data_IF_397714917393
#
_entry.id   IF_397714917393
#
_cell.length_a   1.000
_cell.length_b   1.000
_cell.length_c   1.000
_cell.angle_alpha   90.00
_cell.angle_beta   90.00
_cell.angle_gamma   90.00
#
_symmetry.space_group_name_H-M   'P 1'
#
loop_
_entity.id
_entity.type
_entity.pdbx_description
1 polymer ?
#
# COMPACT_ATOMS: atom_id res chain seq x y z
N UNK A 1 -4.83 -4.60 2.64
CA UNK A 1 -4.71 -3.18 3.57
C UNK A 1 -6.19 -2.97 3.73
N UNK A 2 -6.56 -2.51 4.93
CA UNK A 2 -8.14 -2.44 5.27
C UNK A 2 -7.68 -0.88 5.95
N UNK A 3 -7.67 0.12 5.12
CA UNK A 3 -7.98 1.58 6.08
C UNK A 3 -9.12 1.08 6.81
N UNK A 4 -9.43 1.35 7.79
CA UNK A 4 -10.74 1.33 8.56
C UNK A 4 -11.67 2.59 8.01
N UNK A 5 -12.83 2.36 7.69
CA UNK A 5 -13.58 3.45 7.01
C UNK A 5 -13.95 4.28 7.86
N UNK A 6 -13.09 4.42 9.55
CA UNK A 6 -13.49 5.83 9.90
C UNK A 6 -12.32 6.96 9.49
N UNK A 7 -11.61 6.83 8.18
CA UNK A 7 -10.58 7.98 7.94
C UNK A 7 -10.75 7.48 6.19
N UNK A 8 -11.98 8.11 5.69
CA UNK A 8 -12.46 8.09 4.00
C UNK A 8 -11.03 8.78 3.73
N UNK A 9 -10.69 10.04 4.15
CA UNK A 9 -9.49 10.73 3.20
C UNK A 9 -8.48 9.96 2.96
N UNK A 10 -7.88 9.32 4.11
CA UNK A 10 -6.69 8.47 4.36
C UNK A 10 -6.83 7.19 3.17
N UNK A 11 -7.58 6.64 2.67
CA UNK A 11 -8.20 5.44 1.99
C UNK A 11 -8.46 5.64 0.79
N UNK A 12 -8.62 6.99 0.65
CA UNK A 12 -8.69 7.53 -1.15
C UNK A 12 -7.54 8.03 -1.41
N UNK A 13 -6.48 8.42 -0.28
CA UNK A 13 -5.15 8.75 -0.73
C UNK A 13 -4.28 7.74 -0.71
N UNK A 14 -4.56 6.84 0.09
CA UNK A 14 -3.98 5.06 -0.48
C UNK A 14 -3.60 5.07 -1.52
N UNK A 15 -5.53 4.91 -1.99
CA UNK A 15 -5.85 4.32 -3.03
C UNK A 15 -5.26 5.05 -4.37
N UNK A 16 -5.16 6.25 -4.43
CA UNK A 16 -4.68 6.85 -5.34
C UNK A 16 -3.05 6.81 -5.29
N UNK A 17 -2.38 7.07 -4.81
CA UNK A 17 -0.91 6.44 -4.72
C UNK A 17 -0.72 5.30 -4.86
N UNK A 18 -1.20 3.91 -4.73
CA UNK A 18 -1.30 2.72 -5.27
C UNK A 18 -1.43 2.92 -6.93
N UNK A 19 -2.49 3.25 -7.27
CA UNK A 19 -2.99 3.75 -8.87
C UNK A 19 -1.90 4.51 -9.54
N UNK A 20 -1.37 5.86 -8.69
CA UNK A 20 -0.23 6.33 -9.56
C UNK A 20 1.23 5.60 -9.56
N UNK A 21 1.06 5.24 -8.51
CA UNK A 21 2.78 4.39 -8.17
C UNK A 21 2.93 2.63 -9.07
N UNK A 22 1.81 2.42 -9.57
CA UNK A 22 1.32 1.51 -10.27
C UNK A 22 2.01 1.63 -11.93
N UNK A 23 1.13 2.96 -12.33
CA UNK A 23 0.96 3.52 -13.65
C UNK A 23 2.45 3.94 -14.28
N UNK A 24 2.72 4.44 -13.11
CA UNK A 24 4.44 4.96 -13.27
C UNK A 24 5.61 3.93 -13.00
N UNK A 25 4.86 2.56 -12.58
CA UNK A 25 6.08 1.65 -12.08
C UNK A 25 7.07 1.99 -10.81
N UNK A 26 6.42 2.41 -10.09
CA UNK A 26 7.16 3.57 -8.81
C UNK A 26 8.78 3.63 -9.11
N UNK A 27 8.89 4.21 -10.25
CA UNK A 27 10.05 4.75 -10.83
C UNK A 27 10.86 5.81 -10.09
N UNK A 28 9.63 6.44 -9.69
CA UNK A 28 10.49 7.88 -8.92
C UNK A 28 10.16 7.47 -7.43
N UNK A 29 9.68 6.68 -6.98
CA UNK A 29 8.70 6.48 -5.58
C UNK A 29 10.16 5.66 -4.80
N UNK A 30 10.50 5.81 -3.69
CA UNK A 30 11.86 5.04 -2.85
C UNK A 30 11.09 4.19 -2.14
N UNK A 31 10.96 2.73 -2.17
CA UNK A 31 10.38 1.96 -1.50
C UNK A 31 11.16 0.58 -1.60
N UNK A 32 11.45 -1.02 -0.66
CA UNK A 32 11.36 -2.13 -0.90
C UNK A 32 10.35 -2.75 -1.84
N UNK A 33 10.79 -3.70 -2.39
CA UNK A 33 9.73 -4.51 -2.99
C UNK A 33 10.49 -6.31 -2.95
N UNK A 34 9.41 -6.78 -1.82
CA UNK A 34 9.43 -8.33 -1.58
C UNK A 34 8.61 -9.08 -2.04
N UNK A 35 9.25 -10.28 -3.34
CA UNK A 35 8.07 -11.07 -3.50
C UNK A 35 8.47 -12.44 -3.16
N UNK A 36 7.76 -13.58 -2.90
CA UNK A 36 7.80 -14.67 -2.27
C UNK A 36 6.86 -15.63 -2.93
N UNK A 37 7.18 -16.71 -3.17
CA UNK A 37 6.55 -17.62 -3.89
C UNK A 37 6.71 -19.17 -2.98
N UNK A 38 5.41 -19.34 -2.53
CA UNK A 38 5.58 -20.78 -1.15
C UNK A 38 4.68 -21.72 -2.24
N UNK A 39 4.52 -22.81 -2.58
CA UNK A 39 4.39 -23.87 -3.12
C UNK A 39 4.00 -24.97 -1.85
N UNK A 40 2.79 -25.29 -1.50
CA UNK A 40 2.21 -26.14 -0.67
C UNK A 40 0.76 -26.99 -1.01
N UNK A 41 0.36 -27.76 -0.71
CA UNK A 41 -0.63 -28.87 -1.11
C UNK A 41 -1.11 -28.55 -2.56
N UNK A 42 0.05 -28.55 -3.62
CA UNK A 42 -0.75 -28.17 -5.07
C UNK A 42 -1.04 -26.77 -5.72
N UNK A 43 -1.09 -26.23 -4.28
CA UNK A 43 -1.36 -24.63 -4.89
C UNK A 43 0.20 -23.74 -5.02
N UNK A 44 0.32 -22.64 -5.75
CA UNK A 44 1.42 -21.52 -5.91
C UNK A 44 0.57 -20.81 -5.41
N UNK A 45 1.31 -19.90 -4.14
CA UNK A 45 0.58 -18.76 -3.34
C UNK A 45 2.33 -17.46 -3.83
N UNK A 46 1.87 -16.51 -4.60
CA UNK A 46 2.99 -15.65 -4.64
C UNK A 46 2.26 -14.59 -4.06
N UNK A 47 3.39 -14.05 -3.09
CA UNK A 47 2.95 -12.55 -2.11
C UNK A 47 3.97 -11.68 -2.80
N UNK A 48 3.35 -10.52 -2.96
CA UNK A 48 4.55 -9.46 -3.39
C UNK A 48 3.89 -8.31 -2.30
N UNK A 49 4.86 -7.74 -1.66
CA UNK A 49 5.07 -6.82 -0.88
C UNK A 49 5.68 -6.02 -0.96
N UNK A 50 5.32 -4.51 -1.35
CA UNK A 50 6.28 -2.98 -1.07
C UNK A 50 5.91 -2.16 0.04
N UNK A 51 6.99 -1.78 0.68
CA UNK A 51 6.90 -1.22 1.75
C UNK A 51 7.57 0.15 1.85
N UNK A 52 7.04 1.42 2.09
CA UNK A 52 7.36 2.52 1.52
C UNK A 52 7.73 3.22 2.99
N UNK A 53 8.59 3.87 3.46
CA UNK A 53 9.29 4.99 4.63
C UNK A 53 8.50 6.60 4.07
N UNK A 54 8.47 6.69 3.35
CA UNK A 54 7.86 8.35 2.53
C UNK A 54 6.54 8.60 2.33
N UNK A 55 5.52 8.28 3.89
CA UNK A 55 4.61 8.83 3.51
C UNK A 55 3.38 10.05 3.47
N UNK A 56 4.45 10.80 3.58
CA UNK A 56 3.78 12.25 4.02
C UNK A 56 2.68 12.99 3.00
N UNK A 57 2.98 12.40 1.93
CA UNK A 57 1.78 12.69 0.61
C UNK A 57 0.42 11.95 0.82
N UNK A 58 0.09 10.91 1.36
CA UNK A 58 -0.71 10.73 2.47
C UNK A 58 -1.39 11.73 2.91
N UNK A 59 -3.37 11.75 3.01
CA UNK A 59 -3.72 12.18 3.96
C UNK A 59 -3.61 11.98 5.48
N UNK A 60 -3.18 12.85 6.12
CA UNK A 60 -3.18 12.53 8.17
C UNK A 60 -4.70 11.73 8.58
N UNK A 61 -4.56 10.83 9.34
CA UNK A 61 -5.35 10.15 9.68
C UNK A 61 -5.80 11.35 10.73
N UNK A 62 -7.62 12.08 10.34
CA UNK A 62 -7.91 13.16 11.27
C UNK A 62 -7.82 12.32 12.36
N UNK A 63 -7.31 13.16 13.77
CA UNK A 63 -7.58 13.00 14.88
C UNK A 63 -8.58 13.02 15.27
N UNK A 64 -9.61 11.85 15.70
CA UNK A 64 -10.63 11.50 16.25
C UNK A 64 -10.06 11.85 17.83
N UNK A 65 -10.55 12.93 18.31
CA UNK A 65 -10.98 13.48 19.63
C UNK A 65 -11.99 12.21 20.26
N UNK A 66 -11.86 11.21 20.67
CA UNK A 66 -13.22 9.86 21.31
C UNK A 66 -12.77 10.58 22.59
#
# INVERSE_FOLDING_TARGET
MAVKDNQPKLAESIAVFFEIGAAENWKDTPHTYTESEEKDHGRLDVRRCRAFGQLNCLSEPGHGLI
#
